data_IF_009069260600
#
_entry.id   IF_009069260600
#
_cell.length_a   1.000
_cell.length_b   1.000
_cell.length_c   1.000
_cell.angle_alpha   90.00
_cell.angle_beta   90.00
_cell.angle_gamma   90.00
#
_symmetry.space_group_name_H-M   'P 1'
#
loop_
_entity.id
_entity.type
_entity.pdbx_description
1 polymer ?
#
# COMPACT_ATOMS: atom_id res chain seq x y z
N UNK A 1 -14.51 -19.28 -2.85
CA UNK A 1 -15.53 -18.82 -1.96
C UNK A 1 -14.62 -17.07 -0.95
N UNK A 2 -13.70 -16.94 -0.94
CA UNK A 2 -13.09 -16.00 -0.61
C UNK A 2 -13.10 -14.33 -1.43
N UNK A 3 -12.49 -14.42 -2.60
CA UNK A 3 -12.83 -13.29 -3.48
C UNK A 3 -14.16 -12.81 -3.82
N UNK A 4 -15.08 -13.46 -3.74
CA UNK A 4 -16.57 -13.10 -3.62
C UNK A 4 -17.57 -12.62 -1.98
N UNK A 5 -16.69 -13.11 -1.21
CA UNK A 5 -16.93 -12.08 0.44
C UNK A 5 -15.91 -10.90 0.43
N UNK A 6 -14.34 -10.69 -0.45
CA UNK A 6 -14.13 -9.36 -0.80
C UNK A 6 -14.79 -8.55 -1.48
N UNK A 7 -15.16 -8.67 -2.35
CA UNK A 7 -16.23 -8.11 -3.62
C UNK A 7 -17.43 -7.95 -2.83
N UNK A 8 -18.29 -8.69 -2.12
CA UNK A 8 -19.33 -8.40 -1.18
C UNK A 8 -19.35 -7.18 -0.38
N UNK A 9 -17.84 -7.60 0.20
CA UNK A 9 -17.85 -6.43 1.28
C UNK A 9 -17.45 -4.75 0.96
N UNK A 10 -16.69 -5.50 -0.40
CA UNK A 10 -16.48 -3.88 -0.96
C UNK A 10 -17.47 -3.21 -1.70
N UNK A 11 -18.34 -3.64 -2.19
CA UNK A 11 -19.86 -3.26 -2.57
C UNK A 11 -20.38 -2.61 -1.88
N UNK A 12 -20.72 -3.35 -0.03
CA UNK A 12 -21.48 -2.50 1.14
C UNK A 12 -20.75 -0.91 1.38
N UNK A 13 -19.10 -1.69 1.38
CA UNK A 13 -18.24 0.10 1.94
C UNK A 13 -17.79 0.89 1.50
N UNK A 14 -17.71 0.53 0.10
CA UNK A 14 -17.56 1.76 -0.98
C UNK A 14 -18.17 2.44 -1.12
N UNK A 15 -20.10 2.91 -0.76
CA UNK A 15 -20.88 4.15 -0.98
C UNK A 15 -20.89 4.55 0.13
N UNK A 16 -20.50 3.97 1.25
CA UNK A 16 -20.00 4.79 2.95
C UNK A 16 -18.65 5.34 2.35
N UNK A 17 -17.58 4.64 1.95
CA UNK A 17 -16.34 5.65 1.56
C UNK A 17 -16.71 7.01 0.81
N UNK A 18 -17.21 6.77 -0.12
CA UNK A 18 -17.56 7.48 -1.10
C UNK A 18 -18.32 8.78 -0.76
N UNK A 19 -19.61 8.13 0.28
CA UNK A 19 -20.33 9.61 0.93
C UNK A 19 -19.23 10.30 1.70
N UNK A 20 -18.70 9.34 2.75
CA UNK A 20 -17.93 10.55 4.06
C UNK A 20 -16.85 11.16 3.58
N UNK A 21 -16.38 10.21 2.53
CA UNK A 21 -14.52 11.07 2.41
C UNK A 21 -14.67 11.70 0.93
N UNK A 22 -15.27 11.02 0.00
CA UNK A 22 -15.45 11.16 -1.65
C UNK A 22 -13.83 11.37 -2.17
N UNK A 23 -13.18 10.14 -2.24
CA UNK A 23 -12.03 10.24 -2.64
C UNK A 23 -11.59 10.29 -4.06
N UNK A 24 -10.79 11.61 -4.79
CA UNK A 24 -10.47 11.25 -5.86
C UNK A 24 -9.84 10.32 -6.44
N UNK A 25 -9.59 9.47 -6.76
CA UNK A 25 -9.08 7.96 -7.56
C UNK A 25 -8.96 8.63 -9.28
N UNK A 26 -7.78 8.46 -9.56
CA UNK A 26 -7.22 8.11 -10.38
C UNK A 26 -6.28 7.46 -11.07
N UNK A 27 -6.28 6.98 -12.55
CA UNK A 27 -4.92 5.59 -12.67
C UNK A 27 -5.62 4.70 -12.81
N UNK A 28 -7.02 3.55 -12.52
CA UNK A 28 -7.15 2.68 -11.98
C UNK A 28 -6.70 2.09 -13.53
N UNK A 29 -7.18 2.26 -14.63
CA UNK A 29 -6.40 1.80 -15.66
C UNK A 29 -4.98 0.65 -15.63
N UNK A 30 -4.35 1.44 -14.98
CA UNK A 30 -2.90 0.88 -14.80
C UNK A 30 -3.10 -0.20 -14.24
N UNK A 31 -3.71 -0.73 -13.04
CA UNK A 31 -3.94 -1.66 -12.53
C UNK A 31 -4.13 -2.88 -13.46
N UNK A 32 -3.29 -4.21 -13.12
CA UNK A 32 -3.68 -5.11 -14.18
C UNK A 32 -4.75 -6.43 -14.04
N UNK A 33 -4.96 -6.54 -15.15
CA UNK A 33 -6.57 -6.75 -15.24
C UNK A 33 -6.34 -8.40 -14.59
N UNK A 34 -4.82 -9.28 -14.90
CA UNK A 34 -4.91 -10.36 -14.22
C UNK A 34 -3.47 -11.02 -13.46
N UNK A 35 -3.23 -11.72 -13.21
CA UNK A 35 -1.27 -11.92 -12.60
C UNK A 35 -1.56 -11.12 -11.78
N UNK A 36 -0.08 -11.42 -10.75
CA UNK A 36 0.26 -10.51 -9.47
C UNK A 36 0.90 -9.31 -9.94
N UNK A 37 0.56 -8.62 -8.89
CA UNK A 37 1.30 -7.04 -9.25
C UNK A 37 1.73 -6.80 -7.42
N UNK A 38 2.21 -5.73 -7.40
CA UNK A 38 2.79 -5.01 -6.22
C UNK A 38 2.18 -3.52 -6.23
N UNK A 39 1.61 -3.55 -5.42
CA UNK A 39 0.86 -2.03 -5.14
C UNK A 39 1.91 -1.15 -3.86
N UNK A 40 2.74 -0.55 -4.31
CA UNK A 40 3.83 0.74 -3.54
C UNK A 40 3.18 1.65 -3.47
N UNK A 41 2.92 2.05 -2.23
CA UNK A 41 2.35 3.54 -1.78
C UNK A 41 3.08 4.30 -0.61
N UNK A 42 3.02 5.49 -0.32
CA UNK A 42 3.39 6.46 0.70
C UNK A 42 2.12 6.04 1.91
N UNK A 43 2.75 6.10 3.50
CA UNK A 43 1.79 5.93 4.25
C UNK A 43 1.77 7.17 5.14
N UNK A 44 0.50 7.63 5.47
CA UNK A 44 0.36 9.22 6.02
C UNK A 44 -1.05 8.61 7.43
N UNK A 45 -1.78 7.40 7.29
CA UNK A 45 -2.78 7.28 8.35
C UNK A 45 -2.86 5.82 8.24
N UNK A 46 -3.45 5.07 9.58
CA UNK A 46 -3.48 3.74 9.69
C UNK A 46 -5.29 3.44 8.47
N UNK A 47 -5.79 4.28 8.07
CA UNK A 47 -6.73 4.47 7.20
C UNK A 47 -6.54 4.14 5.62
N UNK A 48 -5.36 3.95 5.79
CA UNK A 48 -4.81 3.89 4.19
C UNK A 48 -4.70 2.30 4.02
N UNK A 49 -4.62 1.72 4.94
CA UNK A 49 -4.70 0.04 4.28
C UNK A 49 -5.97 -0.18 4.26
N UNK A 50 -7.02 0.95 4.77
CA UNK A 50 -8.42 0.52 3.97
C UNK A 50 -9.24 1.37 3.07
N UNK A 51 -8.81 2.25 2.84
CA UNK A 51 -8.60 2.92 1.20
C UNK A 51 -8.06 2.65 0.15
N UNK A 52 -6.79 1.92 0.64
CA UNK A 52 -6.28 1.44 -0.85
C UNK A 52 -7.59 -0.35 -1.33
N UNK A 53 -7.76 -1.00 -0.54
CA UNK A 53 -8.51 -2.25 -1.18
C UNK A 53 -9.88 -2.07 -1.48
N UNK A 54 -10.69 -0.86 -0.69
CA UNK A 54 -11.96 0.45 -1.66
C UNK A 54 -11.75 0.70 -2.42
N UNK A 55 -10.87 1.55 -2.80
CA UNK A 55 -10.35 2.06 -4.17
C UNK A 55 -10.30 1.16 -5.71
N UNK A 56 -9.30 0.36 -5.18
CA UNK A 56 -8.72 -0.22 -5.97
C UNK A 56 -9.53 -1.59 -7.02
N UNK A 57 -9.83 -1.80 -7.86
CA UNK A 57 -10.86 -2.93 -8.81
C UNK A 57 -10.01 -4.37 -8.46
N UNK A 58 -8.98 -4.23 -8.45
CA UNK A 58 -8.64 -5.99 -8.03
C UNK A 58 -8.36 -5.91 -6.22
N UNK A 59 -8.71 -7.18 -6.31
CA UNK A 59 -8.11 -7.47 -4.53
C UNK A 59 -6.49 -7.17 -4.42
N UNK A 60 -6.61 -6.74 -3.29
CA UNK A 60 -4.72 -6.46 -2.42
C UNK A 60 -4.97 -7.08 -1.34
N UNK A 61 -3.76 -7.89 -1.11
CA UNK A 61 -3.68 -8.16 -0.13
C UNK A 61 -2.59 -7.71 0.99
N UNK A 62 -2.73 -7.66 2.28
CA UNK A 62 -1.52 -6.91 3.14
C UNK A 62 -1.22 -7.97 3.82
N UNK A 63 0.24 -8.00 4.84
CA UNK A 63 0.50 -8.48 6.29
C UNK A 63 -0.09 -7.15 7.04
N UNK A 64 -0.61 -7.77 8.66
CA UNK A 64 -0.49 -7.01 9.51
C UNK A 64 -0.48 -7.68 10.78
N UNK A 65 -0.27 -6.95 11.75
CA UNK A 65 0.07 -7.49 12.94
C UNK A 65 -1.14 -8.71 13.83
N UNK A 66 -0.33 -9.94 13.88
CA UNK A 66 -1.44 -10.65 14.66
C UNK A 66 -2.40 -10.52 15.70
N UNK A 67 -1.45 -9.79 16.47
CA UNK A 67 -2.71 -8.92 17.64
C UNK A 67 -3.77 -8.23 17.22
N UNK A 68 -3.79 -7.68 15.79
CA UNK A 68 -5.30 -7.30 15.42
C UNK A 68 -6.55 -8.42 15.44
N UNK A 69 -5.81 -9.85 15.13
CA UNK A 69 -6.97 -11.18 15.58
C UNK A 69 -7.57 -11.24 16.76
N UNK A 70 -6.38 -10.78 18.26
CA UNK A 70 -6.38 -11.11 18.91
C UNK A 70 -7.52 -9.99 20.04
N UNK A 71 -7.90 -8.88 19.54
CA UNK A 71 -8.32 -7.79 20.20
C UNK A 71 -9.87 -8.48 20.85
N UNK A 72 -10.26 -8.35 21.79
CA UNK A 72 -11.65 -8.79 22.34
C UNK A 72 -12.62 -7.56 22.29
N UNK A 73 -11.96 -5.89 22.22
CA UNK A 73 -13.14 -5.26 22.14
C UNK A 73 -14.47 -4.95 21.00
N UNK A 74 -15.34 -4.23 20.79
CA UNK A 74 -15.86 -4.45 19.64
C UNK A 74 -15.38 -3.67 18.22
N UNK A 75 -14.52 -2.70 18.36
CA UNK A 75 -13.88 -2.44 17.50
C UNK A 75 -12.77 -3.15 16.80
N UNK A 76 -12.33 -3.86 18.28
CA UNK A 76 -11.44 -5.24 17.80
C UNK A 76 -12.31 -6.22 16.81
N UNK A 77 -13.23 -6.16 16.54
CA UNK A 77 -14.20 -7.37 16.15
C UNK A 77 -14.15 -6.72 14.93
N UNK A 78 -14.87 -5.78 14.29
CA UNK A 78 -14.77 -4.97 13.31
C UNK A 78 -13.28 -4.92 12.61
N UNK A 79 -12.54 -4.29 13.00
CA UNK A 79 -11.12 -4.45 12.27
C UNK A 79 -10.90 -6.12 12.19
N UNK A 80 -10.92 -6.76 12.68
CA UNK A 80 -11.00 -8.61 12.59
C UNK A 80 -11.15 -8.73 11.51
N UNK A 81 -12.66 -8.39 11.01
CA UNK A 81 -13.99 -8.85 10.36
C UNK A 81 -12.79 -7.86 8.85
N UNK A 82 -12.51 -6.75 8.93
CA UNK A 82 -12.19 -6.64 7.68
C UNK A 82 -10.83 -6.92 6.82
N UNK A 83 -10.14 -6.90 7.92
CA UNK A 83 -9.03 -7.91 8.03
C UNK A 83 -9.17 -9.09 7.36
N UNK A 84 -9.38 -10.19 8.04
CA UNK A 84 -10.48 -11.45 7.27
C UNK A 84 -10.94 -11.02 6.18
N UNK A 85 -11.54 -9.77 5.83
CA UNK A 85 -12.75 -9.54 4.27
C UNK A 85 -11.70 -9.15 3.00
N UNK A 86 -10.41 -8.74 3.54
CA UNK A 86 -9.51 -8.40 2.64
C UNK A 86 -8.00 -9.33 2.48
N UNK A 87 -7.99 -10.56 2.93
CA UNK A 87 -7.34 -11.41 3.27
C UNK A 87 -6.41 -10.90 3.87
N UNK A 88 -6.06 -10.43 4.71
CA UNK A 88 -4.62 -9.99 5.39
C UNK A 88 -4.22 -11.02 5.97
N UNK A 89 -2.43 -11.11 5.89
CA UNK A 89 -2.13 -12.44 6.25
C UNK A 89 -1.29 -11.92 7.74
N UNK A 90 -1.83 -12.67 8.60
CA UNK A 90 -1.26 -12.52 10.07
C UNK A 90 0.21 -12.32 10.30
N UNK A 91 1.18 -11.62 10.59
CA UNK A 91 2.72 -11.87 10.76
C UNK A 91 2.78 -11.30 12.10
N UNK A 92 3.84 -12.70 13.20
CA UNK A 92 4.09 -12.33 14.18
C UNK A 92 5.20 -10.70 14.60
N UNK A 93 5.38 -10.53 15.06
CA UNK A 93 6.20 -9.09 16.20
C UNK A 93 7.07 -8.97 15.36
N UNK A 94 8.15 -10.46 15.62
CA UNK A 94 9.67 -10.19 15.18
C UNK A 94 9.87 -10.90 13.59
N UNK A 95 8.74 -11.20 12.81
CA UNK A 95 8.59 -11.51 11.81
C UNK A 95 8.15 -10.43 10.80
N UNK A 96 7.53 -9.91 11.07
CA UNK A 96 7.24 -8.01 10.66
C UNK A 96 8.52 -7.16 11.16
N UNK A 97 8.93 -7.41 12.02
CA UNK A 97 10.26 -6.49 12.45
C UNK A 97 11.30 -6.17 11.46
N UNK A 98 11.99 -8.40 11.21
CA UNK A 98 12.68 -7.73 10.70
C UNK A 98 12.49 -7.98 8.99
N UNK A 99 10.87 -7.71 8.82
CA UNK A 99 10.64 -7.68 7.29
C UNK A 99 10.87 -9.22 6.61
N UNK A 100 11.10 -9.93 7.07
CA UNK A 100 11.25 -11.34 6.29
C UNK A 100 9.83 -12.33 6.04
N UNK A 101 9.15 -11.97 6.98
CA UNK A 101 8.05 -12.79 7.35
C UNK A 101 7.06 -12.07 6.04
N UNK A 102 7.01 -10.64 6.40
CA UNK A 102 6.24 -10.11 5.70
C UNK A 102 6.29 -10.27 3.89
N UNK A 103 7.78 -10.34 3.90
CA UNK A 103 8.36 -10.54 2.12
C UNK A 103 8.09 -11.86 2.04
N UNK A 104 7.98 -12.67 2.50
CA UNK A 104 8.49 -14.60 2.10
C UNK A 104 6.37 -14.39 2.11
N UNK A 105 5.17 -13.89 2.86
CA UNK A 105 4.07 -13.99 2.83
C UNK A 105 3.62 -13.16 1.27
N UNK A 106 4.68 -11.87 1.02
CA UNK A 106 4.30 -11.59 -0.32
C UNK A 106 4.27 -12.04 -1.32
N UNK A 107 5.54 -12.75 -1.33
CA UNK A 107 6.30 -13.72 -2.59
C UNK A 107 4.52 -15.00 -2.66
N UNK A 108 4.41 -15.50 -1.66
CA UNK A 108 2.90 -16.40 -2.12
C UNK A 108 2.14 -16.02 -2.98
N UNK A 109 1.24 -14.77 -2.14
CA UNK A 109 0.38 -13.67 -2.77
C UNK A 109 0.63 -13.91 -4.10
N UNK A 110 1.65 -12.77 -4.29
CA UNK A 110 1.67 -13.04 -5.81
C UNK A 110 2.05 -13.78 -6.53
N UNK A 111 2.32 -15.13 -6.25
CA UNK A 111 2.66 -16.37 -7.02
C UNK A 111 1.10 -16.86 -7.28
N UNK A 112 0.11 -16.66 -6.43
CA UNK A 112 -1.25 -17.29 -6.27
C UNK A 112 -2.51 -16.07 -7.33
N UNK A 113 -0.89 -15.21 -7.86
CA UNK A 113 -1.86 -14.09 -8.97
C UNK A 113 -2.43 -12.90 -8.34
N UNK A 114 -2.66 -12.62 -6.99
CA UNK A 114 -3.27 -11.31 -5.93
C UNK A 114 -2.18 -10.66 -6.36
N UNK A 115 -2.73 -9.91 -5.85
CA UNK A 115 -2.53 -8.05 -5.63
C UNK A 115 -1.43 -8.11 -4.05
N UNK A 116 -0.54 -7.65 -4.28
CA UNK A 116 0.00 -7.44 -2.66
C UNK A 116 0.47 -6.12 -2.41
N UNK A 117 0.13 -5.40 -1.46
CA UNK A 117 0.53 -3.87 -0.76
C UNK A 117 1.47 -3.92 -0.23
N UNK A 118 2.14 -3.14 -0.21
CA UNK A 118 3.58 -2.65 0.42
C UNK A 118 3.49 -1.29 0.60
N UNK A 119 4.11 -0.80 2.32
CA UNK A 119 4.19 0.93 2.62
C UNK A 119 6.32 1.16 2.37
N UNK A 120 7.00 1.62 1.34
CA UNK A 120 8.27 0.97 1.07
C UNK A 120 8.83 1.94 2.71
N UNK A 121 8.48 2.95 3.11
CA UNK A 121 9.02 3.55 3.88
C UNK A 121 9.00 3.12 5.82
N UNK A 122 8.05 1.62 5.22
CA UNK A 122 7.98 0.65 6.78
C UNK A 122 7.20 1.19 7.78
N UNK A 123 7.10 2.40 8.13
CA UNK A 123 5.90 3.47 8.79
C UNK A 123 4.97 4.24 8.65
N UNK A 124 3.93 4.91 9.17
CA UNK A 124 3.74 5.69 8.63
C UNK A 124 4.67 7.53 9.04
N UNK A 125 4.70 8.00 7.73
CA UNK A 125 4.83 9.79 8.06
C UNK A 125 4.18 9.93 9.28
N UNK A 126 5.26 10.64 9.89
CA UNK A 126 4.32 11.65 10.90
C UNK A 126 4.71 13.26 11.27
N UNK A 127 5.48 13.18 10.10
CA UNK A 127 5.59 14.64 9.41
C UNK A 127 5.34 14.86 8.12
N UNK A 128 4.43 14.27 7.68
CA UNK A 128 4.19 14.31 6.43
C UNK A 128 4.93 14.33 5.25
N UNK A 129 6.04 14.15 5.67
CA UNK A 129 7.36 13.88 4.28
C UNK A 129 7.58 12.89 4.22
N UNK A 130 8.07 12.59 2.77
CA UNK A 130 8.37 10.83 2.11
C UNK A 130 9.58 10.71 2.49
N UNK A 131 9.45 9.26 3.25
CA UNK A 131 10.83 9.20 3.96
C UNK A 131 11.58 8.25 2.97
N UNK A 132 13.19 7.58 3.15
CA UNK A 132 13.47 6.78 2.46
C UNK A 132 12.84 5.77 2.52
N UNK A 133 12.39 4.97 1.17
CA UNK A 133 11.81 3.64 0.99
C UNK A 133 13.12 2.53 1.17
N UNK A 134 12.48 1.34 1.87
CA UNK A 134 13.58 0.28 2.43
C UNK A 134 12.94 -0.78 0.93
N UNK A 135 13.74 -1.37 0.68
CA UNK A 135 14.15 -2.36 -0.79
C UNK A 135 12.87 -3.33 -0.62
N UNK A 136 11.93 -3.27 0.39
CA UNK A 136 11.25 -4.82 0.38
C UNK A 136 10.05 -4.90 -0.92
N UNK A 137 9.30 -3.69 -1.58
CA UNK A 137 8.90 -3.79 -2.77
C UNK A 137 9.84 -3.71 -3.88
N UNK A 138 11.36 -3.42 -3.84
CA UNK A 138 11.98 -3.80 -5.37
C UNK A 138 12.59 -5.39 -5.20
N UNK A 139 12.57 -6.05 -3.78
CA UNK A 139 13.09 -7.46 -4.23
C UNK A 139 12.06 -7.90 -4.18
N UNK A 140 10.61 -8.11 -3.56
CA UNK A 140 9.97 -8.40 -4.24
C UNK A 140 9.52 -8.88 -5.76
N UNK A 141 9.78 -7.47 -6.34
CA UNK A 141 9.69 -7.26 -7.98
C UNK A 141 10.62 -8.11 -8.73
N UNK A 142 12.15 -8.02 -8.15
CA UNK A 142 13.09 -8.96 -8.73
C UNK A 142 12.47 -10.41 -8.78
N UNK A 143 12.25 -11.00 -7.30
CA UNK A 143 12.16 -12.25 -7.27
C UNK A 143 10.94 -12.91 -7.85
N UNK A 144 9.89 -11.79 -7.74
CA UNK A 144 8.70 -12.62 -8.62
C UNK A 144 8.18 -12.20 -9.94
N UNK A 145 8.81 -11.56 -10.08
CA UNK A 145 8.68 -10.80 -12.23
C UNK A 145 7.51 -9.86 -11.90
N UNK A 146 6.90 -9.59 -11.10
CA UNK A 146 5.62 -8.55 -10.83
C UNK A 146 5.85 -7.66 -11.41
N UNK A 147 4.92 -6.31 -12.11
CA UNK A 147 5.53 -5.42 -11.73
C UNK A 147 4.85 -4.44 -10.52
N UNK A 148 5.30 -3.52 -10.68
CA UNK A 148 4.83 -2.47 -9.18
C UNK A 148 4.41 -1.45 -9.37
N UNK A 149 2.94 -0.92 -9.23
CA UNK A 149 2.32 -0.10 -9.34
C UNK A 149 2.34 0.76 -8.26
N UNK A 150 2.79 2.16 -8.36
CA UNK A 150 3.15 3.01 -7.26
C UNK A 150 1.91 3.62 -7.44
N UNK A 151 1.67 4.16 -6.06
CA UNK A 151 0.37 4.89 -5.59
C UNK A 151 0.73 5.65 -4.60
N UNK A 152 0.25 7.38 -4.83
CA UNK A 152 0.07 8.16 -4.39
C UNK A 152 -1.44 8.58 -3.22
N UNK A 153 -0.84 8.58 -1.95
CA UNK A 153 -2.26 9.25 -1.22
C UNK A 153 -2.10 10.22 -0.52
N UNK A 154 -2.58 11.20 -0.78
CA UNK A 154 -2.77 12.55 0.17
C UNK A 154 -4.46 12.47 0.59
N UNK A 155 -3.87 13.27 1.56
CA UNK A 155 -4.91 14.03 2.48
C UNK A 155 -5.62 12.73 3.62
N UNK A 156 -5.74 11.60 3.37
CA UNK A 156 -5.63 10.44 4.52
C UNK A 156 -4.81 11.05 5.94
N UNK A 157 -4.41 11.45 6.41
CA UNK A 157 -3.91 11.86 7.85
C UNK A 157 -4.99 12.84 8.68
N UNK A 158 -5.82 13.78 7.87
CA UNK A 158 -7.09 14.17 7.93
C UNK A 158 -8.14 13.68 8.37
N UNK A 159 -8.31 12.31 7.71
CA UNK A 159 -9.77 11.90 7.90
C UNK A 159 -10.17 11.14 9.61
N UNK A 160 -8.71 10.86 10.51
CA UNK A 160 -9.34 10.33 11.70
C UNK A 160 -8.52 11.07 12.93
N UNK A 161 -8.93 11.94 12.80
CA UNK A 161 -8.27 12.74 13.74
C UNK A 161 -8.85 12.63 14.91
N UNK A 162 -7.99 12.99 16.13
CA UNK A 162 -8.18 12.71 17.73
C UNK A 162 -9.53 13.83 18.17
N UNK A 163 -9.51 14.32 17.99
CA UNK A 163 -11.11 15.40 17.61
C UNK A 163 -12.39 14.65 17.24
N UNK A 164 -12.15 13.56 16.02
CA UNK A 164 -13.18 13.54 15.76
C UNK A 164 -13.48 14.61 14.20
N UNK A 165 -12.93 15.31 14.36
CA UNK A 165 -13.71 16.52 13.31
C UNK A 165 -12.30 16.19 12.19
N UNK A 166 -13.64 16.02 11.29
CA UNK A 166 -13.26 15.59 9.45
C UNK A 166 -12.63 17.06 9.49
N UNK A 167 -11.48 17.45 8.70
CA UNK A 167 -11.18 18.46 8.21
C UNK A 167 -11.73 18.31 6.77
N UNK A 168 -12.10 19.41 6.22
CA UNK A 168 -12.87 18.76 4.34
C UNK A 168 -11.47 19.49 3.59
N UNK A 169 -10.90 18.05 3.76
CA UNK A 169 -9.14 17.76 2.83
C UNK A 169 -9.90 17.27 1.10
N UNK A 170 -9.45 17.51 0.38
CA UNK A 170 -9.16 16.61 -0.86
C UNK A 170 -8.38 15.02 -0.54
N UNK A 171 -9.54 14.22 0.02
CA UNK A 171 -8.69 12.87 -0.28
C UNK A 171 -8.42 12.41 -1.28
N UNK A 172 -6.99 12.08 -2.11
CA UNK A 172 -6.65 11.12 -3.43
C UNK A 172 -5.96 10.23 -3.47
N UNK A 173 -6.41 8.78 -4.30
CA UNK A 173 -5.39 8.12 -4.90
C UNK A 173 -5.17 8.08 -5.96
N UNK A 174 -4.10 8.12 -6.20
CA UNK A 174 -3.17 8.40 -7.49
C UNK A 174 -2.28 6.85 -7.78
N UNK A 175 -3.18 6.46 -9.12
CA UNK A 175 -2.48 5.01 -9.54
C UNK A 175 -1.55 5.84 -10.49
N UNK A 176 -0.16 5.21 -10.27
CA UNK A 176 0.75 5.47 -11.55
C UNK A 176 1.21 4.49 -12.67
N UNK A 177 1.81 4.59 -13.61
CA UNK A 177 2.05 3.55 -14.28
C UNK A 177 2.91 2.46 -13.81
N UNK A 178 2.44 1.01 -14.32
CA UNK A 178 3.19 0.20 -13.99
C UNK A 178 4.79 0.29 -14.13
N UNK A 179 5.57 -0.33 -13.31
CA UNK A 179 6.98 -0.41 -13.49
C UNK A 179 7.34 -1.71 -13.42
N UNK A 180 8.02 -2.40 -14.46
CA UNK A 180 8.41 -3.35 -14.77
C UNK A 180 9.88 -3.32 -14.40
N UNK A 181 9.95 -4.95 -14.27
CA UNK A 181 11.22 -5.43 -13.58
C UNK A 181 12.19 -5.44 -15.09
N UNK A 182 11.35 -5.59 -16.14
CA UNK A 182 12.42 -5.84 -17.01
C UNK A 182 13.15 -4.26 -17.59
N UNK A 183 12.09 -3.32 -17.30
CA UNK A 183 13.15 -2.13 -17.63
C UNK A 183 14.43 -1.94 -16.81
N UNK A 184 14.47 -3.11 -16.04
CA UNK A 184 15.89 -2.30 -15.51
C UNK A 184 16.75 -3.83 -16.40
N UNK A 185 18.03 -3.18 -16.64
CA UNK A 185 18.88 -4.13 -17.36
C UNK A 185 19.44 -5.30 -16.53
N UNK A 186 18.95 -6.51 -17.32
CA UNK A 186 18.90 -7.90 -16.44
C UNK A 186 20.16 -8.32 -16.25
N UNK A 187 21.43 -7.48 -16.80
CA UNK A 187 22.79 -8.12 -16.71
C UNK A 187 23.14 -7.59 -15.60
N UNK A 188 22.98 -6.63 -14.65
CA UNK A 188 23.14 -6.28 -13.53
C UNK A 188 22.98 -7.02 -12.36
N UNK A 189 23.73 -6.80 -11.27
CA UNK A 189 23.49 -7.80 -10.37
C UNK A 189 22.05 -7.84 -9.48
N UNK A 190 21.39 -8.44 -8.55
CA UNK A 190 20.26 -8.11 -7.95
C UNK A 190 20.37 -7.31 -7.13
N UNK A 191 21.20 -6.99 -6.72
CA UNK A 191 21.72 -5.67 -5.36
C UNK A 191 21.64 -4.44 -6.29
N UNK A 192 21.87 -4.08 -7.62
CA UNK A 192 22.34 -3.13 -8.21
C UNK A 192 20.94 -2.72 -9.05
N UNK A 193 19.95 -3.69 -9.47
CA UNK A 193 18.54 -4.20 -9.82
C UNK A 193 17.53 -3.28 -8.51
N UNK A 194 17.72 -4.00 -7.37
CA UNK A 194 16.95 -3.96 -6.47
C UNK A 194 16.92 -2.42 -6.14
N UNK A 195 18.23 -1.88 -5.75
CA UNK A 195 18.40 -0.54 -5.77
C UNK A 195 18.28 0.43 -6.76
N UNK A 196 18.01 0.53 -8.33
CA UNK A 196 17.59 1.55 -8.91
C UNK A 196 16.20 1.29 -8.60
N UNK A 197 15.30 -0.05 -9.20
CA UNK A 197 13.79 -0.24 -8.87
C UNK A 197 13.57 0.44 -7.63
N UNK A 198 13.90 0.58 -6.02
CA UNK A 198 13.82 1.58 -5.32
C UNK A 198 13.45 2.64 -5.57
N UNK A 199 15.20 2.99 -6.02
CA UNK A 199 14.95 4.84 -6.71
C UNK A 199 13.71 5.19 -7.28
N UNK A 200 13.87 4.57 -8.59
CA UNK A 200 12.22 4.99 -9.24
C UNK A 200 10.83 4.62 -8.61
N UNK A 201 10.96 3.71 -8.07
CA UNK A 201 9.39 3.45 -7.04
C UNK A 201 9.49 4.46 -6.24
N UNK A 202 10.27 5.15 -5.29
CA UNK A 202 9.95 6.34 -4.61
C UNK A 202 9.81 7.80 -5.42
N UNK A 203 10.56 7.65 -6.78
CA UNK A 203 10.41 8.52 -7.64
C UNK A 203 8.75 8.53 -7.48
N UNK A 204 8.22 7.66 -8.31
CA UNK A 204 7.06 7.80 -8.71
C UNK A 204 5.81 7.98 -7.75
N UNK A 205 6.08 7.72 -6.47
CA UNK A 205 5.12 7.39 -5.01
C UNK A 205 5.35 9.12 -5.20
N UNK A 206 6.62 9.72 -5.21
CA UNK A 206 6.75 11.33 -4.79
C UNK A 206 5.97 12.26 -5.69
N UNK A 207 5.94 11.85 -6.91
CA UNK A 207 4.98 12.48 -8.47
C UNK A 207 3.71 12.05 -7.74
N UNK A 208 3.04 11.77 -7.75
CA UNK A 208 2.14 11.11 -7.44
C UNK A 208 1.19 11.36 -5.99
N UNK A 209 2.30 11.06 -4.83
CA UNK A 209 1.76 12.24 -3.53
C UNK A 209 2.07 13.29 -3.41
N UNK A 210 2.70 14.01 -3.95
CA UNK A 210 3.21 15.81 -3.94
C UNK A 210 4.01 15.79 -2.37
N UNK A 211 4.43 14.61 -1.75
CA UNK A 211 4.81 15.00 -0.61
C UNK A 211 6.53 15.46 -1.08
N UNK A 212 6.95 16.51 -0.06
CA UNK A 212 8.46 16.57 -0.09
C UNK A 212 9.45 15.18 0.57
N UNK A 213 10.28 15.25 -0.14
CA UNK A 213 11.03 13.99 0.89
C UNK A 213 12.08 14.94 1.83
N UNK A 214 11.85 13.72 2.80
CA UNK A 214 12.61 14.24 4.35
C UNK A 214 14.09 14.00 3.99
N UNK A 215 14.63 15.15 4.56
CA UNK A 215 16.38 15.51 4.17
C UNK A 215 16.55 16.03 2.66
N UNK A 216 15.64 16.61 2.02
CA UNK A 216 15.95 17.47 0.66
C UNK A 216 16.08 18.81 1.30
N UNK A 217 17.20 19.71 1.22
CA UNK A 217 17.10 20.79 1.32
C UNK A 217 16.00 22.05 0.62
N UNK A 218 15.79 22.67 1.40
CA UNK A 218 14.41 23.56 0.88
C UNK A 218 15.76 24.59 -0.27
N UNK A 219 15.76 24.62 -1.46
CA UNK A 219 16.22 25.57 -2.09
C UNK A 219 15.79 26.73 -1.55
N UNK A 220 17.16 27.73 -1.09
CA UNK A 220 16.49 28.88 -1.14
C UNK A 220 15.14 29.45 -0.38
N UNK A 221 15.82 30.27 1.38
CA UNK A 221 15.70 31.48 1.06
C UNK A 221 16.90 32.93 1.50
#
# INVERSE_FOLDING_TARGET
>A
MAKRFYFGVRTVVRPFVKLFWSPRVTGLENIPREGGFIIASNHLANIDSFMLPVALPRQIRFVAKDTLWTQKSLRGHVLRWFFDAVEAVPVDREALSSGKGALQAGLEILREGSGFAIYPEGTRSKDGLLHPGKQGAAWLAVESGCPVIPVGLKGTQHLLTSTGVRERGIVSVRVGTPIEVADIDPSLSKGIRRRMLNARIMDEIQKLSGQRRAGARTAGS
#
